data_IF_401195793846
#
_entry.id   IF_401195793846
#
_cell.length_a   1.000
_cell.length_b   1.000
_cell.length_c   1.000
_cell.angle_alpha   90.00
_cell.angle_beta   90.00
_cell.angle_gamma   90.00
#
_symmetry.space_group_name_H-M   'P 1'
#
loop_
_entity.id
_entity.type
_entity.pdbx_description
1 polymer ?
#
# COMPACT_ATOMS: atom_id res chain seq x y z
N UNK A 1 -25.62 -0.67 13.16
CA UNK A 1 -25.00 -0.35 11.37
C UNK A 1 -23.42 0.15 12.29
N UNK A 2 -22.62 -1.20 12.19
CA UNK A 2 -21.18 -0.51 12.06
C UNK A 2 -20.70 0.07 11.88
N UNK A 3 -20.47 1.68 12.84
CA UNK A 3 -20.33 2.52 12.58
C UNK A 3 -18.53 2.47 12.48
N UNK A 4 -17.94 3.88 11.85
CA UNK A 4 -16.38 4.33 11.64
C UNK A 4 -16.18 5.47 13.04
N UNK A 5 -15.23 5.33 13.58
CA UNK A 5 -14.95 6.09 14.77
C UNK A 5 -13.55 6.06 14.67
N UNK A 6 -13.13 7.45 15.50
CA UNK A 6 -12.02 7.94 15.83
C UNK A 6 -11.98 8.35 16.73
N UNK A 7 -11.67 7.94 18.15
CA UNK A 7 -10.87 8.01 19.47
C UNK A 7 -9.61 8.12 20.14
N UNK A 8 -9.71 9.58 20.35
CA UNK A 8 -8.31 10.15 20.68
C UNK A 8 -8.54 9.67 21.92
N UNK A 9 -7.12 9.03 22.33
CA UNK A 9 -6.79 8.53 23.70
C UNK A 9 -5.59 9.58 24.25
N UNK A 10 -6.98 10.58 24.71
CA UNK A 10 -5.77 11.39 25.72
C UNK A 10 -5.35 10.61 27.07
N UNK A 11 -4.54 10.34 26.92
CA UNK A 11 -3.40 9.69 27.88
C UNK A 11 -2.82 10.54 28.68
N UNK A 12 -2.77 11.97 28.51
CA UNK A 12 -2.10 12.73 29.86
C UNK A 12 -2.77 14.00 30.04
N UNK A 13 -2.41 14.37 31.11
CA UNK A 13 -2.20 15.71 31.81
C UNK A 13 -0.90 16.80 30.61
N UNK A 14 -1.57 17.89 30.28
CA UNK A 14 -0.20 19.30 29.91
C UNK A 14 -0.47 19.18 28.52
N UNK A 15 -0.82 18.23 27.72
CA UNK A 15 -1.46 18.51 25.90
C UNK A 15 -3.03 18.97 26.21
N UNK A 16 -3.12 19.92 25.71
CA UNK A 16 -4.57 20.43 25.42
C UNK A 16 -4.56 20.54 23.86
N UNK A 17 -5.77 19.17 23.23
CA UNK A 17 -6.18 19.46 22.12
C UNK A 17 -7.14 20.57 21.97
N UNK A 18 -6.77 21.79 21.00
CA UNK A 18 -7.83 22.31 20.86
C UNK A 18 -9.45 22.36 20.75
N UNK A 19 -10.39 22.83 21.52
CA UNK A 19 -11.54 22.56 21.51
C UNK A 19 -12.41 22.51 20.35
N UNK A 20 -11.68 22.71 19.11
CA UNK A 20 -12.62 22.99 17.87
C UNK A 20 -11.68 21.56 17.37
N UNK A 21 -11.37 20.46 17.22
CA UNK A 21 -11.01 19.43 16.52
C UNK A 21 -12.06 19.61 14.96
N UNK A 22 -11.79 20.06 13.80
CA UNK A 22 -13.48 20.15 13.03
C UNK A 22 -12.67 18.99 11.52
N UNK A 23 -13.28 18.23 11.37
CA UNK A 23 -13.53 17.02 10.21
C UNK A 23 -14.06 17.80 9.53
N UNK A 24 -13.31 18.12 8.40
CA UNK A 24 -13.89 18.75 7.22
C UNK A 24 -14.13 17.72 5.74
N UNK A 25 -15.21 18.02 5.27
CA UNK A 25 -16.02 16.90 4.72
C UNK A 25 -15.92 15.19 4.50
N UNK A 26 -17.53 15.12 4.39
CA UNK A 26 -18.14 13.82 4.52
C UNK A 26 -18.32 13.11 5.20
N UNK A 27 -19.31 13.44 6.94
CA UNK A 27 -20.33 12.20 7.02
C UNK A 27 -19.34 10.94 7.97
N UNK A 28 -20.03 10.73 9.25
CA UNK A 28 -20.07 9.19 10.11
C UNK A 28 -18.82 9.23 10.85
N UNK A 29 -18.18 10.09 10.94
CA UNK A 29 -16.98 9.65 12.06
C UNK A 29 -17.60 10.56 13.03
N UNK A 30 -17.11 9.53 14.54
CA UNK A 30 -17.72 10.13 15.81
C UNK A 30 -16.50 10.17 16.31
N UNK A 31 -15.90 11.19 16.94
CA UNK A 31 -14.92 12.05 17.95
C UNK A 31 -15.21 11.93 19.78
N UNK A 32 -14.43 10.79 20.14
CA UNK A 32 -14.58 10.53 21.32
C UNK A 32 -13.26 11.21 21.98
N UNK A 33 -13.31 11.61 22.99
CA UNK A 33 -12.14 12.45 24.16
C UNK A 33 -12.33 11.69 25.34
N UNK A 34 -11.17 10.50 25.64
CA UNK A 34 -11.43 9.47 27.15
C UNK A 34 -10.40 10.46 27.73
N UNK A 35 -10.62 10.99 28.59
CA UNK A 35 -9.93 11.25 30.07
C UNK A 35 -8.53 10.24 30.66
N UNK A 36 -7.34 10.26 30.42
CA UNK A 36 -6.43 9.68 31.56
C UNK A 36 -7.04 8.62 31.92
N UNK A 37 -6.46 7.46 32.29
CA UNK A 37 -6.52 6.28 32.86
C UNK A 37 -7.95 5.95 32.69
N UNK A 38 -8.81 5.79 31.92
CA UNK A 38 -9.95 5.53 31.81
C UNK A 38 -10.65 5.06 30.21
N UNK A 39 -9.78 5.31 29.30
CA UNK A 39 -9.65 4.87 28.06
C UNK A 39 -10.11 3.26 27.67
N UNK A 40 -9.68 2.56 28.38
CA UNK A 40 -10.14 0.99 29.15
C UNK A 40 -11.80 0.87 29.09
N UNK A 41 -12.14 1.52 29.86
CA UNK A 41 -13.14 1.66 29.65
C UNK A 41 -14.23 1.60 29.08
N UNK A 42 -14.30 2.49 28.07
CA UNK A 42 -14.80 2.99 27.08
C UNK A 42 -14.45 2.69 25.72
N UNK A 43 -14.20 1.51 25.42
CA UNK A 43 -13.33 0.58 24.52
C UNK A 43 -14.53 -0.36 24.32
N UNK A 44 -15.18 -0.42 25.59
CA UNK A 44 -16.13 -1.87 26.43
C UNK A 44 -17.66 -1.13 25.37
N UNK A 45 -17.67 0.43 24.97
CA UNK A 45 -18.91 0.63 24.81
C UNK A 45 -18.82 0.71 23.68
N UNK A 46 -18.40 0.52 23.01
CA UNK A 46 -18.28 0.31 21.09
C UNK A 46 -18.86 -0.98 20.62
N UNK A 47 -19.58 -0.98 19.97
CA UNK A 47 -19.96 -1.57 19.06
C UNK A 47 -18.74 -2.68 18.30
N UNK A 48 -19.04 -4.43 18.71
CA UNK A 48 -18.37 -5.08 17.74
C UNK A 48 -18.59 -5.45 16.48
N UNK A 49 -17.22 -5.17 16.05
CA UNK A 49 -16.97 -4.53 14.38
C UNK A 49 -16.85 -3.45 14.16
N UNK A 50 -16.56 -2.71 14.56
CA UNK A 50 -15.91 -0.77 14.89
C UNK A 50 -14.28 -1.30 14.59
N UNK A 51 -14.86 -0.17 13.18
CA UNK A 51 -12.82 0.46 13.03
C UNK A 51 -12.70 1.30 13.53
N UNK A 52 -11.40 1.38 14.47
CA UNK A 52 -10.86 2.26 14.85
C UNK A 52 -9.55 3.04 14.80
N UNK A 53 -9.50 4.37 14.89
CA UNK A 53 -8.35 5.24 15.08
C UNK A 53 -7.96 5.46 16.40
N UNK A 54 -6.94 5.06 17.15
CA UNK A 54 -6.67 5.96 18.42
C UNK A 54 -5.14 6.39 18.39
N UNK A 55 -5.09 7.74 18.53
CA UNK A 55 -4.16 8.66 18.69
C UNK A 55 -3.51 8.56 20.32
N UNK A 56 -2.28 7.91 20.85
CA UNK A 56 -1.77 8.17 22.08
C UNK A 56 -1.07 9.41 22.46
N UNK A 57 -1.67 9.84 23.18
CA UNK A 57 -0.80 11.37 23.57
C UNK A 57 0.16 11.11 25.06
N UNK A 58 1.38 11.03 24.77
CA UNK A 58 2.32 10.80 26.15
C UNK A 58 2.01 9.85 27.15
N UNK A 59 3.06 9.50 27.77
CA UNK A 59 3.23 8.80 29.00
C UNK A 59 3.10 9.06 30.43
N UNK A 60 2.52 8.69 31.51
CA UNK A 60 2.99 9.03 32.90
C UNK A 60 1.67 8.26 33.76
N UNK A 61 2.20 7.11 33.78
CA UNK A 61 1.14 5.82 34.25
C UNK A 61 1.59 4.30 33.89
N UNK A 62 0.90 4.10 32.51
CA UNK A 62 1.09 2.92 31.51
C UNK A 62 2.05 3.13 30.24
N UNK A 63 2.92 2.23 30.35
CA UNK A 63 4.13 2.76 28.84
C UNK A 63 2.71 2.73 27.84
N UNK A 64 2.93 3.32 26.66
CA UNK A 64 2.33 3.57 25.37
C UNK A 64 2.56 2.08 24.88
N UNK A 65 3.98 1.45 25.40
CA UNK A 65 3.26 -0.29 24.56
C UNK A 65 2.37 -1.10 24.98
N UNK A 66 2.23 -0.78 26.39
CA UNK A 66 1.32 -1.34 27.07
C UNK A 66 -0.01 -1.66 26.69
N UNK A 67 0.04 -0.23 26.17
CA UNK A 67 -1.37 0.32 26.27
C UNK A 67 -1.71 -0.14 24.73
N UNK A 68 -0.96 0.04 23.64
CA UNK A 68 -1.10 -0.13 22.64
C UNK A 68 -1.02 -1.81 22.29
N UNK A 69 -0.32 -2.89 22.96
CA UNK A 69 -0.54 -4.31 23.08
C UNK A 69 -2.11 -4.60 23.31
N UNK A 70 -2.45 -3.72 24.75
CA UNK A 70 -3.92 -3.92 25.21
C UNK A 70 -5.05 -4.06 24.21
N UNK A 71 -4.96 -2.75 23.79
CA UNK A 71 -5.98 -2.00 22.46
C UNK A 71 -5.91 -3.57 21.18
N UNK A 72 -4.65 -3.58 20.85
CA UNK A 72 -4.82 -5.00 19.45
C UNK A 72 -4.93 -6.52 20.03
N UNK A 73 -5.21 -6.40 21.26
CA UNK A 73 -5.32 -7.57 21.71
C UNK A 73 -7.20 -7.87 22.02
N UNK A 74 -7.87 -6.72 21.72
CA UNK A 74 -9.81 -6.75 21.82
C UNK A 74 -9.69 -7.18 20.46
N UNK A 75 -10.44 -8.48 20.77
CA UNK A 75 -10.81 -9.20 19.22
C UNK A 75 -12.83 -8.34 18.84
N UNK A 76 -12.90 -7.99 19.45
CA UNK A 76 -13.88 -6.72 19.14
C UNK A 76 -14.21 -5.89 17.99
N UNK A 77 -12.84 -5.63 17.90
CA UNK A 77 -12.25 -4.21 16.93
C UNK A 77 -12.45 -5.17 15.04
N UNK A 78 -12.65 -4.94 13.97
CA UNK A 78 -12.30 -5.51 12.82
C UNK A 78 -11.01 -5.12 12.63
N UNK A 79 -10.98 -3.82 12.65
CA UNK A 79 -9.64 -2.99 12.67
C UNK A 79 -9.11 -2.00 13.54
N UNK A 80 -7.64 -1.62 13.76
CA UNK A 80 -6.98 -0.84 14.38
C UNK A 80 -6.14 -0.17 13.77
N UNK A 81 -6.22 1.45 13.70
CA UNK A 81 -5.03 1.84 13.21
C UNK A 81 -4.73 2.69 15.06
N UNK A 82 -3.32 2.92 14.84
CA UNK A 82 -2.50 3.33 15.82
C UNK A 82 -1.56 4.19 16.12
N UNK A 83 -1.82 5.48 16.48
CA UNK A 83 -0.95 6.60 16.34
C UNK A 83 -0.25 6.61 18.02
N UNK A 84 0.44 7.39 17.69
CA UNK A 84 1.23 8.01 18.96
C UNK A 84 2.05 9.29 18.75
N UNK A 85 1.83 10.16 20.17
CA UNK A 85 2.35 11.55 20.08
C UNK A 85 3.29 11.78 21.00
N UNK A 86 4.35 11.99 20.56
CA UNK A 86 5.35 12.78 21.97
C UNK A 86 6.58 12.79 20.84
N UNK A 87 7.77 13.38 22.39
CA UNK A 87 8.90 13.29 21.85
C UNK A 87 9.84 12.79 20.79
N UNK A 88 9.80 11.97 20.48
CA UNK A 88 10.19 11.15 19.81
C UNK A 88 9.74 11.20 18.29
N UNK A 89 8.77 12.17 17.91
CA UNK A 89 8.56 12.53 16.52
C UNK A 89 9.50 12.91 15.81
N UNK A 90 10.28 12.40 14.54
CA UNK A 90 11.66 12.71 13.52
C UNK A 90 12.14 11.61 14.41
N UNK A 91 12.61 11.46 15.11
CA UNK A 91 13.72 10.50 15.81
C UNK A 91 13.56 8.84 15.26
N UNK A 92 14.26 8.10 15.21
CA UNK A 92 14.28 6.76 15.13
C UNK A 92 13.07 6.20 15.34
N UNK A 93 12.35 5.27 14.13
CA UNK A 93 11.49 4.35 15.03
C UNK A 93 11.68 2.88 15.94
N UNK A 94 11.18 3.44 16.85
CA UNK A 94 11.25 2.35 17.72
C UNK A 94 10.85 1.19 17.39
N UNK A 95 11.78 -0.01 17.90
CA UNK A 95 11.04 -1.57 17.59
C UNK A 95 10.17 -2.03 17.79
N UNK A 96 9.74 -1.29 19.33
CA UNK A 96 7.99 -2.21 19.73
C UNK A 96 6.69 -1.16 18.92
N UNK A 97 6.90 0.30 17.96
CA UNK A 97 5.82 0.53 17.21
C UNK A 97 6.29 -0.26 16.43
N UNK A 98 6.72 -0.68 15.28
CA UNK A 98 6.52 -2.20 14.32
C UNK A 98 5.40 -3.20 14.89
N UNK A 99 6.79 -3.49 16.19
CA UNK A 99 6.22 -4.76 16.45
C UNK A 99 4.14 -4.76 17.23
N UNK A 100 4.35 -3.42 17.05
CA UNK A 100 2.43 -3.32 18.20
C UNK A 100 2.24 -2.43 16.31
N UNK A 101 2.40 -3.11 15.27
CA UNK A 101 1.63 -2.01 13.91
C UNK A 101 1.45 -0.76 14.37
N UNK A 102 2.23 0.14 14.75
CA UNK A 102 1.62 1.76 15.21
C UNK A 102 2.18 2.31 13.58
N UNK A 103 1.05 2.86 13.38
CA UNK A 103 1.21 3.45 12.22
C UNK A 103 2.02 5.05 11.89
N UNK A 104 2.41 5.86 12.81
CA UNK A 104 3.10 6.98 13.06
C UNK A 104 3.91 7.54 14.53
N UNK A 105 4.61 7.91 14.95
CA UNK A 105 4.92 8.75 16.00
C UNK A 105 5.05 10.03 15.41
N UNK A 106 4.03 11.02 15.99
CA UNK A 106 3.30 12.34 15.63
C UNK A 106 4.53 13.01 16.80
N UNK A 107 5.02 14.21 15.99
CA UNK A 107 5.45 15.84 16.97
C UNK A 107 4.06 16.04 17.79
N UNK A 108 3.81 16.71 18.89
CA UNK A 108 2.57 17.43 18.97
C UNK A 108 2.04 18.26 18.23
N UNK A 109 3.04 18.62 17.63
CA UNK A 109 2.45 20.03 16.60
C UNK A 109 1.57 19.34 15.30
N UNK A 110 1.74 18.59 15.00
CA UNK A 110 1.20 17.85 14.29
C UNK A 110 -0.39 17.86 14.33
N UNK A 111 -0.69 18.38 15.31
CA UNK A 111 -2.04 18.73 15.77
C UNK A 111 -2.55 19.50 15.62
N UNK A 112 -1.18 20.84 15.39
CA UNK A 112 -1.56 22.33 14.75
C UNK A 112 -2.13 22.66 13.52
N UNK A 113 -3.84 22.42 13.66
CA UNK A 113 -4.23 22.80 12.16
C UNK A 113 -5.04 21.36 11.63
N UNK A 114 -5.74 21.54 10.60
CA UNK A 114 -6.33 20.26 9.70
C UNK A 114 -5.71 19.98 8.77
N UNK A 115 -5.26 18.56 9.17
CA UNK A 115 -3.98 17.61 8.31
C UNK A 115 -4.61 15.94 9.06
N UNK A 116 -4.01 16.01 10.37
CA UNK A 116 -3.63 14.95 11.05
C UNK A 116 -5.30 13.51 11.23
N UNK A 117 -6.52 15.06 11.62
CA UNK A 117 -7.72 13.94 10.93
C UNK A 117 -8.11 12.99 9.70
N UNK A 118 -7.10 13.91 8.75
CA UNK A 118 -8.02 13.70 7.26
C UNK A 118 -7.00 12.40 7.10
N UNK A 119 -6.02 12.31 7.52
CA UNK A 119 -4.89 11.12 7.11
C UNK A 119 -5.64 10.08 8.13
N UNK A 120 -5.75 9.98 9.31
CA UNK A 120 -6.55 9.05 9.84
C UNK A 120 -7.89 8.65 9.07
N UNK A 121 -8.89 9.16 8.83
CA UNK A 121 -9.86 9.03 7.95
C UNK A 121 -9.47 8.23 6.36
N UNK A 122 -8.20 9.01 5.93
CA UNK A 122 -8.35 8.15 4.65
C UNK A 122 -7.31 6.96 4.67
N UNK A 123 -6.84 6.75 5.76
CA UNK A 123 -6.31 5.45 6.56
C UNK A 123 -7.75 4.64 6.87
N UNK A 124 -8.70 4.63 7.74
CA UNK A 124 -9.85 3.99 7.77
C UNK A 124 -10.43 3.53 7.02
N UNK A 125 -10.96 4.86 5.93
CA UNK A 125 -11.30 4.57 4.63
C UNK A 125 -11.09 3.54 3.21
N UNK A 126 -9.56 3.35 3.38
CA UNK A 126 -8.72 2.34 2.84
C UNK A 126 -9.13 0.98 3.43
N UNK A 127 -9.28 0.79 4.47
CA UNK A 127 -9.27 -0.33 5.33
C UNK A 127 -10.61 -0.81 4.65
N UNK A 128 -11.71 -0.22 4.87
CA UNK A 128 -12.79 -0.84 4.86
C UNK A 128 -13.14 -1.36 3.32
N UNK A 129 -12.83 0.01 2.29
CA UNK A 129 -12.91 -0.46 0.98
C UNK A 129 -12.17 -1.53 0.52
N UNK A 130 -10.83 -1.57 1.01
CA UNK A 130 -9.94 -3.26 0.68
C UNK A 130 -10.48 -3.92 1.46
N UNK A 131 -11.42 -4.18 2.47
CA UNK A 131 -11.43 -5.32 2.81
C UNK A 131 -13.11 -5.99 3.40
N UNK A 132 -13.66 -4.74 3.62
CA UNK A 132 -15.23 -5.22 4.24
C UNK A 132 -16.34 -5.33 2.92
N UNK A 133 -15.90 -4.15 2.29
CA UNK A 133 -16.99 -4.22 1.25
C UNK A 133 -17.36 -4.95 0.37
N UNK A 134 -18.34 -5.45 0.40
CA UNK A 134 -19.09 -6.86 -0.37
C UNK A 134 -19.79 -5.38 -1.86
N UNK A 135 -18.72 -4.79 -3.13
CA UNK A 135 -18.70 -5.03 -4.61
C UNK A 135 -19.86 -3.90 -4.61
N UNK A 136 -20.00 -2.55 -3.92
CA UNK A 136 -21.15 -1.95 -4.19
C UNK A 136 -21.59 -2.43 -5.85
N UNK A 137 -23.19 -2.12 -5.72
CA UNK A 137 -23.97 -2.93 -6.74
C UNK A 137 -24.93 -1.87 -7.50
N UNK A 138 -24.73 -0.78 -7.10
CA UNK A 138 -25.48 0.53 -7.78
C UNK A 138 -24.63 1.60 -8.53
N UNK A 139 -24.53 1.78 -9.61
CA UNK A 139 -24.80 3.14 -10.10
C UNK A 139 -24.00 3.82 -12.12
N UNK A 140 -24.59 4.53 -12.82
CA UNK A 140 -24.81 4.91 -13.86
C UNK A 140 -23.55 4.67 -14.68
N UNK A 141 -23.10 3.77 -15.70
CA UNK A 141 -22.30 4.33 -17.18
C UNK A 141 -21.10 2.85 -16.52
N UNK A 142 -21.07 2.20 -17.17
CA UNK A 142 -20.02 1.08 -17.03
C UNK A 142 -19.60 0.49 -15.44
N UNK A 143 -19.65 -0.88 -15.22
CA UNK A 143 -19.81 -1.50 -13.73
C UNK A 143 -18.56 -1.61 -13.43
N UNK A 144 -17.52 -1.68 -14.21
CA UNK A 144 -16.32 -1.92 -13.47
C UNK A 144 -15.66 -0.95 -13.38
N UNK A 145 -15.77 0.00 -13.68
CA UNK A 145 -14.62 1.61 -13.75
C UNK A 145 -15.16 2.21 -12.43
N UNK A 146 -16.27 2.29 -12.43
CA UNK A 146 -17.05 3.26 -11.05
C UNK A 146 -16.40 2.85 -9.72
N UNK A 147 -16.92 1.56 -9.59
CA UNK A 147 -16.45 0.82 -8.32
C UNK A 147 -14.67 0.89 -7.90
N UNK A 148 -13.76 0.70 -9.28
CA UNK A 148 -12.63 1.18 -9.08
C UNK A 148 -12.39 2.42 -8.62
N UNK A 149 -12.64 3.69 -9.55
CA UNK A 149 -12.46 4.97 -9.29
C UNK A 149 -13.11 5.64 -7.58
N UNK A 150 -14.22 5.00 -7.32
CA UNK A 150 -14.67 5.46 -6.13
C UNK A 150 -14.00 5.13 -5.19
N UNK A 151 -13.02 3.45 -4.94
CA UNK A 151 -12.10 3.13 -4.22
C UNK A 151 -10.66 4.03 -4.77
N UNK A 152 -10.44 4.16 -5.50
CA UNK A 152 -9.46 5.00 -6.13
C UNK A 152 -9.49 6.11 -5.38
N UNK A 153 -10.03 6.91 -5.41
CA UNK A 153 -10.40 8.42 -5.10
C UNK A 153 -10.96 8.90 -3.69
N UNK A 154 -11.58 7.63 -2.97
CA UNK A 154 -11.55 7.64 -1.76
C UNK A 154 -10.13 7.32 -0.57
N UNK A 155 -9.37 6.74 -1.42
CA UNK A 155 -8.53 6.44 -0.52
C UNK A 155 -7.01 6.80 -0.86
N UNK A 156 -6.56 7.65 -2.63
CA UNK A 156 -6.04 8.39 -2.78
C UNK A 156 -5.34 9.52 -1.44
N UNK A 157 -4.25 9.77 -1.76
CA UNK A 157 -3.36 10.14 -0.38
C UNK A 157 -2.67 11.37 -1.27
N UNK A 158 -2.61 12.39 -0.98
CA UNK A 158 -1.76 13.65 -0.89
C UNK A 158 -0.17 13.79 -0.57
N UNK A 159 0.42 13.96 -1.48
CA UNK A 159 2.02 14.08 -1.11
C UNK A 159 2.41 15.06 0.29
N UNK A 160 1.09 15.80 0.39
CA UNK A 160 1.38 16.97 1.58
C UNK A 160 1.29 16.06 2.92
N UNK A 161 0.65 14.87 2.98
CA UNK A 161 0.62 13.90 3.97
C UNK A 161 1.50 13.30 4.88
N UNK A 162 2.81 13.38 3.78
CA UNK A 162 3.95 13.41 4.08
C UNK A 162 4.96 14.92 4.36
N UNK A 163 5.12 14.67 6.05
CA UNK A 163 5.97 15.71 6.15
C UNK A 163 7.52 15.48 6.21
N UNK A 164 7.81 16.35 5.35
CA UNK A 164 9.32 16.01 4.43
C UNK A 164 10.50 16.82 5.53
N UNK A 165 10.29 18.14 6.04
CA UNK A 165 10.56 19.06 7.15
C UNK A 165 11.04 18.07 8.07
N UNK A 166 10.19 16.68 8.27
CA UNK A 166 10.67 16.11 9.83
C UNK A 166 12.12 14.65 9.28
N UNK A 167 12.49 14.88 8.16
CA UNK A 167 13.28 14.23 7.23
C UNK A 167 14.55 14.13 8.06
N UNK A 168 15.41 13.37 8.52
CA UNK A 168 16.25 13.14 9.06
C UNK A 168 17.64 12.07 8.58
N UNK A 169 18.37 13.08 7.67
CA UNK A 169 19.21 12.60 6.18
C UNK A 169 20.30 11.27 7.62
N UNK A 170 20.68 11.52 8.57
CA UNK A 170 21.44 11.28 9.62
C UNK A 170 20.81 9.68 10.08
N UNK A 171 19.48 9.30 10.07
CA UNK A 171 18.99 8.25 10.31
C UNK A 171 19.21 7.30 8.80
N UNK A 172 19.51 7.62 7.79
CA UNK A 172 19.96 6.46 6.58
C UNK A 172 20.83 6.05 6.34
N UNK A 173 21.35 4.81 6.24
CA UNK A 173 22.83 4.28 5.50
C UNK A 173 23.07 5.25 4.07
N UNK A 174 24.56 4.99 3.61
CA UNK A 174 24.45 5.17 2.12
C UNK A 174 23.42 4.50 1.37
N UNK A 175 24.06 2.60 1.59
CA UNK A 175 22.62 1.95 0.71
C UNK A 175 21.69 2.08 1.00
N UNK A 176 20.88 3.05 1.91
CA UNK A 176 19.46 3.29 1.79
C UNK A 176 18.78 4.31 0.61
N UNK A 177 20.06 5.61 1.09
CA UNK A 177 19.99 6.56 -0.09
C UNK A 177 19.90 6.25 -1.32
N UNK A 178 20.95 5.32 -1.76
CA UNK A 178 20.95 4.48 -3.02
C UNK A 178 20.08 3.84 -3.32
N UNK A 179 19.27 2.94 -2.76
CA UNK A 179 18.25 2.39 -3.18
C UNK A 179 16.86 3.27 -3.24
N UNK A 180 16.99 3.80 -2.40
CA UNK A 180 15.51 5.18 -2.80
C UNK A 180 16.08 5.85 -3.75
N UNK A 181 17.37 6.16 -4.54
CA UNK A 181 17.64 6.92 -5.59
C UNK A 181 17.28 5.81 -6.67
N UNK A 182 17.73 4.93 -6.67
CA UNK A 182 17.34 3.60 -7.79
C UNK A 182 15.74 3.55 -8.16
N UNK A 183 14.94 3.39 -6.50
CA UNK A 183 13.79 3.44 -6.52
C UNK A 183 12.50 4.47 -6.97
N UNK A 184 13.44 5.42 -7.02
CA UNK A 184 12.75 7.07 -7.51
C UNK A 184 12.85 7.16 -8.95
N UNK A 185 13.94 6.21 -9.37
CA UNK A 185 14.26 6.28 -10.90
C UNK A 185 12.94 5.11 -11.83
N UNK A 186 13.62 3.88 -10.94
CA UNK A 186 12.13 2.96 -11.14
C UNK A 186 10.77 3.63 -11.72
N UNK A 187 10.22 4.15 -10.18
CA UNK A 187 9.01 4.61 -10.38
C UNK A 187 8.52 5.63 -11.24
N UNK A 188 9.61 6.41 -12.11
CA UNK A 188 9.71 7.40 -13.12
C UNK A 188 9.66 6.69 -13.97
N UNK A 189 9.67 5.95 -14.30
CA UNK A 189 10.22 4.70 -15.36
C UNK A 189 9.00 4.31 -15.63
N UNK A 190 7.54 4.68 -15.13
CA UNK A 190 6.28 3.79 -15.58
C UNK A 190 5.04 4.55 -16.85
N UNK A 191 5.81 5.86 -16.78
CA UNK A 191 4.46 5.93 -18.17
C UNK A 191 4.57 5.26 -19.79
N UNK A 192 5.73 4.51 -20.02
CA UNK A 192 5.53 3.20 -21.11
C UNK A 192 4.80 2.16 -21.06
N UNK A 193 4.63 2.18 -19.47
CA UNK A 193 3.62 0.90 -19.21
C UNK A 193 2.05 1.64 -19.45
N UNK A 194 1.84 3.01 -18.47
CA UNK A 194 0.68 3.77 -18.95
C UNK A 194 0.25 3.82 -20.60
N UNK A 195 1.31 4.49 -21.83
CA UNK A 195 1.09 4.48 -22.75
C UNK A 195 0.46 2.83 -23.71
N UNK A 196 0.79 1.59 -23.06
CA UNK A 196 1.14 -0.03 -23.26
C UNK A 196 -0.50 -0.43 -23.48
N UNK A 197 -0.64 0.25 -21.99
CA UNK A 197 -2.41 -0.17 -21.41
C UNK A 197 -3.27 0.66 -22.52
N UNK A 198 -3.21 1.55 -22.46
CA UNK A 198 -4.08 2.68 -23.50
C UNK A 198 -3.76 2.28 -24.90
N UNK A 199 -2.80 1.42 -25.19
CA UNK A 199 -2.64 0.96 -26.96
C UNK A 199 -3.89 -0.64 -26.43
N UNK A 200 -3.25 -1.31 -26.01
CA UNK A 200 -3.70 -2.24 -25.43
C UNK A 200 -5.02 -2.83 -25.49
N UNK A 201 -6.07 -1.70 -25.03
CA UNK A 201 -7.23 -1.57 -24.63
C UNK A 201 -7.81 -0.72 -25.22
N UNK A 202 -6.91 0.08 -26.41
CA UNK A 202 -8.04 0.66 -27.61
C UNK A 202 -9.97 0.40 -27.83
N UNK A 203 -10.17 1.22 -27.63
CA UNK A 203 -11.70 1.32 -27.71
C UNK A 203 -12.64 0.81 -26.60
N UNK A 204 -12.10 0.85 -25.33
CA UNK A 204 -12.46 -0.12 -24.24
C UNK A 204 -12.17 1.01 -23.10
N UNK A 205 -13.17 1.37 -22.35
CA UNK A 205 -13.30 2.47 -21.64
C UNK A 205 -12.64 2.43 -20.15
N UNK A 206 -13.48 1.18 -19.73
CA UNK A 206 -13.22 1.16 -17.83
C UNK A 206 -11.92 1.05 -17.73
N UNK A 207 -11.42 0.03 -18.33
CA UNK A 207 -9.85 -0.25 -18.25
C UNK A 207 -8.68 0.88 -18.41
N UNK A 208 -8.95 2.08 -19.51
CA UNK A 208 -8.79 2.56 -19.95
C UNK A 208 -8.26 3.62 -19.38
N UNK A 209 -9.87 4.30 -18.69
CA UNK A 209 -9.77 5.41 -17.30
C UNK A 209 -9.54 5.04 -15.94
N UNK A 210 -9.25 3.85 -15.86
CA UNK A 210 -8.03 3.15 -14.70
C UNK A 210 -7.03 3.38 -15.16
N UNK A 211 -6.38 3.15 -15.97
CA UNK A 211 -4.89 2.95 -16.88
C UNK A 211 -4.28 4.14 -16.63
N UNK A 212 -5.40 5.63 -16.74
CA UNK A 212 -4.94 6.79 -16.48
C UNK A 212 -4.92 7.08 -15.12
N UNK A 213 -5.61 7.02 -14.13
CA UNK A 213 -5.58 7.16 -12.76
C UNK A 213 -3.96 6.50 -11.61
N UNK A 214 -4.40 4.85 -12.51
CA UNK A 214 -3.29 4.41 -12.26
C UNK A 214 -1.61 4.96 -12.49
N UNK A 215 -1.54 5.27 -13.92
CA UNK A 215 -0.87 5.81 -13.86
C UNK A 215 0.24 7.27 -13.15
N UNK A 216 -1.19 8.25 -13.07
CA UNK A 216 -1.03 9.24 -11.67
C UNK A 216 -0.26 8.96 -10.82
N UNK A 217 -0.82 7.63 -10.43
CA UNK A 217 -0.43 7.33 -8.74
C UNK A 217 1.14 7.07 -9.06
N UNK A 218 1.21 6.20 -9.93
CA UNK A 218 2.54 6.09 -10.38
C UNK A 218 3.86 6.52 -10.58
N UNK A 219 3.35 7.97 -10.89
CA UNK A 219 3.73 8.99 -11.24
C UNK A 219 4.03 9.62 -9.91
N UNK A 220 3.24 10.06 -8.76
CA UNK A 220 3.66 10.13 -7.48
C UNK A 220 4.50 9.86 -7.07
N UNK A 221 4.71 8.24 -6.77
CA UNK A 221 5.51 7.28 -6.00
C UNK A 221 6.95 8.08 -6.48
N UNK A 222 7.49 8.27 -7.77
CA UNK A 222 8.63 8.81 -8.35
C UNK A 222 8.73 10.31 -7.76
N UNK A 223 8.00 10.83 -7.58
CA UNK A 223 7.59 12.17 -7.28
C UNK A 223 7.77 12.37 -5.52
N UNK A 224 7.63 11.41 -5.10
CA UNK A 224 7.63 11.78 -3.49
C UNK A 224 8.90 11.50 -3.17
N UNK A 225 9.51 10.43 -3.70
CA UNK A 225 10.63 9.83 -3.83
C UNK A 225 12.01 10.98 -3.96
N UNK A 226 11.42 11.78 -5.17
CA UNK A 226 12.70 12.40 -5.33
C UNK A 226 12.67 14.07 -4.49
N UNK A 227 11.53 14.24 -4.08
CA UNK A 227 11.50 15.43 -3.18
C UNK A 227 11.90 15.02 -2.38
N UNK A 228 12.30 13.71 -1.38
CA UNK A 228 13.12 13.19 -0.42
C UNK A 228 14.26 13.57 -0.69
N UNK A 229 14.72 13.07 -1.90
CA UNK A 229 16.08 12.65 -2.10
C UNK A 229 16.31 14.38 -1.87
N UNK A 230 15.76 15.72 -2.45
CA UNK A 230 16.18 16.56 -2.81
C UNK A 230 16.41 17.47 -1.26
N UNK A 231 15.56 16.89 -0.47
CA UNK A 231 16.19 17.77 1.13
C UNK A 231 17.67 16.62 1.46
N UNK A 232 17.38 16.03 1.08
CA UNK A 232 19.08 15.23 1.02
C UNK A 232 19.97 15.94 0.57
N UNK A 233 19.51 16.87 -0.96
CA UNK A 233 20.77 17.37 -1.57
C UNK A 233 21.34 16.56 -3.24
N UNK A 234 19.97 15.10 -2.87
CA UNK A 234 20.48 14.32 -4.56
C UNK A 234 19.22 15.01 -5.00
N UNK A 235 19.91 15.31 -6.74
CA UNK A 235 18.78 15.64 -7.04
C UNK A 235 18.71 14.36 -8.69
N UNK A 236 18.00 13.78 -8.36
CA UNK A 236 17.07 12.78 -9.15
C UNK A 236 16.99 13.83 -10.44
N UNK A 237 17.77 13.02 -11.59
CA UNK A 237 17.44 13.87 -13.42
C UNK A 237 16.48 12.70 -14.20
N UNK A 238 15.37 13.26 -14.82
CA UNK A 238 14.89 12.25 -15.38
C UNK A 238 15.80 11.65 -16.55
N UNK A 239 16.50 12.06 -17.28
CA UNK A 239 17.88 11.59 -18.31
C UNK A 239 17.88 10.15 -17.88
N UNK A 240 17.84 9.78 -16.47
CA UNK A 240 18.54 8.79 -15.47
C UNK A 240 17.82 7.51 -16.07
N UNK A 241 16.20 7.89 -15.85
CA UNK A 241 14.78 6.93 -16.20
C UNK A 241 14.67 6.68 -17.60
N UNK A 242 15.26 7.36 -18.16
CA UNK A 242 14.62 7.30 -20.14
C UNK A 242 15.41 6.04 -20.86
N UNK A 243 16.94 5.86 -20.32
CA UNK A 243 17.70 4.61 -20.57
C UNK A 243 17.70 3.09 -19.98
N UNK A 244 17.00 2.47 -18.93
CA UNK A 244 17.18 1.84 -18.67
C UNK A 244 15.64 0.88 -18.63
N UNK A 245 14.61 0.80 -19.40
CA UNK A 245 13.31 0.23 -20.58
C UNK A 245 13.75 0.16 -21.39
N UNK A 246 13.90 -1.54 -21.57
CA UNK A 246 13.12 -2.21 -23.02
C UNK A 246 11.57 -2.31 -22.94
N UNK A 247 11.10 -2.50 -23.93
CA UNK A 247 9.97 -2.71 -24.60
C UNK A 247 9.21 -3.95 -23.64
N UNK A 248 8.43 -4.21 -22.58
CA UNK A 248 8.18 -5.62 -22.20
C UNK A 248 7.47 -6.65 -23.23
N UNK A 249 7.50 -7.89 -23.12
CA UNK A 249 6.92 -8.64 -24.58
C UNK A 249 5.25 -8.44 -23.83
N UNK A 250 4.82 -8.00 -24.27
CA UNK A 250 3.23 -8.10 -24.00
C UNK A 250 2.81 -9.51 -23.45
N UNK A 251 1.53 -9.98 -22.97
CA UNK A 251 1.28 -10.97 -22.89
C UNK A 251 0.52 -10.97 -24.13
N UNK A 252 0.43 -11.98 -24.83
CA UNK A 252 -0.02 -12.76 -25.97
C UNK A 252 -1.43 -12.41 -26.11
N UNK A 253 -2.21 -12.10 -24.61
CA UNK A 253 -4.02 -11.80 -24.42
C UNK A 253 -3.77 -10.74 -23.73
N UNK A 254 -4.91 -9.56 -23.31
CA UNK A 254 -4.76 -8.96 -21.66
C UNK A 254 -4.68 -9.82 -20.82
N UNK A 255 -5.58 -11.06 -20.63
CA UNK A 255 -5.84 -11.78 -19.70
C UNK A 255 -3.67 -12.25 -19.09
N UNK A 256 -3.37 -12.28 -19.83
CA UNK A 256 -1.87 -12.34 -19.71
C UNK A 256 -0.78 -11.33 -19.27
N UNK A 257 -1.18 -10.32 -20.07
CA UNK A 257 -0.51 -9.09 -19.29
C UNK A 257 -1.12 -8.38 -18.05
N UNK A 258 -2.53 -8.73 -17.54
CA UNK A 258 -3.30 -8.19 -16.47
C UNK A 258 -2.49 -9.63 -15.38
N UNK A 259 -2.95 -10.39 -15.76
CA UNK A 259 -1.64 -11.43 -14.75
C UNK A 259 -0.37 -11.44 -14.27
N UNK A 260 0.81 -11.11 -15.12
CA UNK A 260 1.50 -10.09 -14.78
C UNK A 260 1.73 -9.32 -14.13
N UNK A 261 0.92 -7.96 -14.60
CA UNK A 261 0.88 -7.13 -13.36
C UNK A 261 0.31 -7.19 -12.23
N UNK A 262 -0.52 -8.35 -11.88
CA UNK A 262 -1.42 -8.71 -10.46
C UNK A 262 0.25 -9.24 -9.99
N UNK A 263 0.91 -10.07 -10.80
CA UNK A 263 2.20 -10.49 -9.89
C UNK A 263 3.54 -9.61 -9.52
N UNK A 264 3.41 -8.86 -10.37
CA UNK A 264 4.14 -7.62 -10.34
C UNK A 264 3.87 -6.85 -9.53
N UNK A 265 2.98 -6.13 -9.17
CA UNK A 265 2.24 -5.27 -8.04
C UNK A 265 2.30 -6.32 -7.12
N UNK A 266 1.80 -7.49 -6.99
CA UNK A 266 1.58 -7.62 -5.24
C UNK A 266 3.16 -8.08 -4.44
N UNK A 267 3.81 -8.03 -5.32
CA UNK A 267 5.40 -8.31 -5.08
C UNK A 267 6.16 -6.96 -4.55
N UNK A 268 5.77 -5.71 -5.40
CA UNK A 268 6.10 -4.50 -5.01
C UNK A 268 5.48 -4.02 -3.59
N UNK A 269 4.00 -4.42 -3.44
CA UNK A 269 3.69 -4.47 -2.39
C UNK A 269 4.14 -4.78 -1.41
N UNK A 270 4.98 -6.16 -0.98
CA UNK A 270 5.56 -6.50 -0.20
C UNK A 270 6.57 -6.13 0.03
N UNK A 271 7.78 -5.74 -0.82
CA UNK A 271 8.80 -5.41 -1.25
C UNK A 271 8.69 -4.24 -0.16
N UNK A 272 7.71 -3.23 -0.52
CA UNK A 272 7.87 -1.38 0.35
C UNK A 272 7.17 -1.82 1.40
N UNK A 273 6.43 -3.26 2.32
CA UNK A 273 6.13 -3.50 3.27
C UNK A 273 7.82 -3.81 4.13
N UNK A 274 8.16 -5.07 3.61
CA UNK A 274 9.70 -4.77 4.24
C UNK A 274 10.53 -4.05 4.30
N UNK A 275 10.37 -3.37 3.45
CA UNK A 275 11.76 -2.09 3.35
C UNK A 275 11.09 -0.61 4.48
N UNK A 276 9.41 -0.63 4.69
CA UNK A 276 9.03 0.41 5.75
C UNK A 276 9.34 -0.53 6.87
N UNK A 277 8.98 -2.12 7.64
CA UNK A 277 9.56 -2.62 8.50
C UNK A 277 10.94 -1.87 8.97
N UNK A 278 12.08 -2.16 7.96
CA UNK A 278 13.48 -1.99 8.18
C UNK A 278 14.15 -0.57 8.32
N UNK A 279 13.01 0.39 7.82
CA UNK A 279 13.68 1.83 7.51
C UNK A 279 13.27 2.74 8.97
N UNK A 280 14.53 2.85 9.31
CA UNK A 280 14.32 3.77 10.91
C UNK A 280 14.00 5.32 10.94
N UNK A 281 14.19 5.78 9.38
CA UNK A 281 13.89 7.15 8.84
C UNK A 281 12.02 7.20 9.18
N UNK A 282 11.72 8.19 10.01
CA UNK A 282 10.38 8.31 9.78
C UNK A 282 9.51 8.66 8.43
N UNK A 283 10.25 9.74 8.00
CA UNK A 283 9.75 9.99 6.34
C UNK A 283 9.63 9.15 5.52
N UNK A 284 11.09 8.60 5.11
CA UNK A 284 11.13 7.31 4.28
C UNK A 284 10.36 6.28 4.48
N UNK A 285 10.40 5.72 5.73
CA UNK A 285 9.29 4.63 6.39
C UNK A 285 7.88 5.08 5.68
N UNK A 286 7.10 5.89 5.77
CA UNK A 286 6.52 6.63 5.53
C UNK A 286 5.88 6.61 3.91
N UNK A 287 6.94 6.81 3.15
CA UNK A 287 6.97 6.38 2.09
C UNK A 287 6.55 5.00 1.60
N UNK A 288 7.37 4.14 2.15
CA UNK A 288 7.40 2.84 2.14
C UNK A 288 6.09 2.56 1.97
N UNK A 289 5.14 2.94 3.32
CA UNK A 289 3.67 2.34 3.71
C UNK A 289 2.58 2.63 2.70
N UNK A 290 2.83 4.00 2.24
CA UNK A 290 1.89 4.30 1.31
C UNK A 290 1.98 4.09 -0.43
N UNK A 291 3.36 3.35 -0.81
CA UNK A 291 3.70 3.05 -2.08
C UNK A 291 2.99 1.95 -1.82
N UNK A 292 3.01 1.21 -0.37
CA UNK A 292 2.74 -0.99 -0.33
C UNK A 292 1.36 -0.69 -0.40
N UNK A 293 0.57 -0.20 -0.12
CA UNK A 293 -0.74 0.20 0.31
C UNK A 293 -1.55 0.71 -1.30
N UNK A 294 -1.13 1.42 -2.40
CA UNK A 294 -0.92 2.08 -3.69
C UNK A 294 -0.94 0.24 -4.15
N UNK A 295 0.79 -0.58 -4.67
CA UNK A 295 0.61 -1.46 -5.01
C UNK A 295 -0.26 -2.86 -4.82
N UNK A 296 -0.82 -2.95 -3.35
CA UNK A 296 -1.80 -3.75 -3.03
C UNK A 296 -2.69 -3.21 -4.02
N UNK A 297 -3.32 -1.95 -3.45
CA UNK A 297 -4.58 -1.81 -4.18
C UNK A 297 -4.36 -2.44 -6.07
N UNK A 298 -3.35 -1.70 -6.57
CA UNK A 298 -3.17 -1.43 -8.08
C UNK A 298 -3.23 -3.02 -8.26
N UNK A 299 -2.73 -4.16 -7.77
CA UNK A 299 -2.61 -5.59 -7.69
C UNK A 299 -4.33 -5.94 -7.87
N UNK A 300 -4.83 -5.89 -6.94
CA UNK A 300 -6.91 -5.58 -6.35
C UNK A 300 -7.76 -5.60 -8.02
N UNK A 301 -6.86 -4.48 -8.37
CA UNK A 301 -7.80 -3.52 -9.61
C UNK A 301 -7.25 -4.37 -10.78
N UNK A 302 -6.28 -4.98 -11.08
CA UNK A 302 -5.74 -5.76 -12.00
C UNK A 302 -6.08 -7.06 -11.59
N UNK A 303 -6.49 -7.31 -10.38
CA UNK A 303 -7.25 -8.83 -10.59
C UNK A 303 -8.49 -8.46 -10.88
N UNK A 304 -9.71 -7.88 -10.28
CA UNK A 304 -10.88 -7.58 -11.12
C UNK A 304 -10.72 -7.60 -12.71
N UNK A 305 -10.24 -6.56 -13.36
CA UNK A 305 -10.51 -6.40 -14.65
C UNK A 305 -10.12 -7.85 -15.27
N UNK A 306 -8.91 -9.06 -14.84
CA UNK A 306 -8.31 -9.68 -15.06
C UNK A 306 -9.59 -11.05 -14.89
N UNK A 307 -10.38 -10.86 -13.72
CA UNK A 307 -11.40 -11.78 -13.63
C UNK A 307 -12.44 -11.65 -14.71
N UNK A 308 -12.92 -10.36 -15.08
CA UNK A 308 -13.67 -10.16 -15.76
C UNK A 308 -13.46 -10.49 -17.48
N UNK A 309 -12.36 -10.51 -17.74
CA UNK A 309 -11.56 -11.56 -19.09
C UNK A 309 -11.92 -13.09 -18.50
N UNK A 310 -11.85 -13.58 -17.65
CA UNK A 310 -11.99 -15.23 -17.24
C UNK A 310 -13.01 -15.24 -17.29
N UNK A 311 -13.96 -14.88 -16.45
CA UNK A 311 -15.30 -15.04 -16.47
C UNK A 311 -16.22 -15.48 -17.83
N UNK A 312 -16.38 -16.80 -18.03
CA UNK A 312 -16.99 -17.50 -18.93
C UNK A 312 -15.76 -17.48 -20.30
N UNK A 313 -14.64 -16.93 -20.00
CA UNK A 313 -13.77 -17.38 -21.08
C UNK A 313 -12.54 -18.43 -20.75
N UNK A 314 -12.64 -19.70 -21.55
CA UNK A 314 -11.53 -20.47 -20.84
C UNK A 314 -9.94 -19.98 -21.82
N UNK A 315 -10.05 -19.72 -23.00
CA UNK A 315 -8.51 -19.18 -23.56
C UNK A 315 -7.88 -17.68 -22.75
N UNK A 316 -8.71 -17.00 -21.85
CA UNK A 316 -8.36 -15.82 -21.29
C UNK A 316 -7.91 -16.58 -19.84
N UNK A 317 -8.47 -17.86 -19.22
CA UNK A 317 -8.27 -18.44 -18.16
C UNK A 317 -6.67 -19.44 -17.72
N UNK A 318 -6.96 -19.72 -19.30
CA UNK A 318 -5.28 -20.66 -20.40
C UNK A 318 -4.09 -19.48 -19.91
N UNK A 319 -4.83 -18.27 -20.29
CA UNK A 319 -3.49 -17.73 -20.78
C UNK A 319 -3.43 -16.69 -19.21
N UNK A 320 -4.27 -16.61 -18.32
CA UNK A 320 -3.39 -16.36 -16.69
C UNK A 320 -3.09 -17.37 -16.19
N UNK A 321 -3.25 -18.14 -16.32
CA UNK A 321 -2.59 -19.94 -15.58
C UNK A 321 -1.12 -20.05 -15.98
N UNK A 322 -1.19 -19.68 -17.50
CA UNK A 322 0.24 -20.20 -18.12
C UNK A 322 1.46 -18.74 -18.28
N UNK A 323 0.59 -17.49 -17.75
CA UNK A 323 1.58 -16.60 -17.11
C UNK A 323 1.89 -16.30 -15.68
N UNK A 324 0.66 -16.87 -14.51
CA UNK A 324 0.99 -17.72 -12.90
C UNK A 324 2.25 -18.39 -12.88
N UNK A 325 2.13 -19.57 -14.10
CA UNK A 325 3.22 -20.77 -14.05
C UNK A 325 4.07 -20.56 -14.31
N UNK A 326 4.66 -19.31 -15.48
CA UNK A 326 5.71 -18.66 -15.85
C UNK A 326 6.95 -17.95 -14.58
N UNK A 327 5.96 -17.49 -13.99
CA UNK A 327 6.30 -16.41 -12.62
C UNK A 327 6.48 -16.92 -11.95
N UNK A 328 5.35 -17.85 -11.30
CA UNK A 328 6.06 -18.50 -10.03
C UNK A 328 6.85 -19.88 -9.99
N UNK A 329 6.58 -20.24 -10.97
CA UNK A 329 7.52 -21.64 -10.85
C UNK A 329 9.17 -21.50 -11.50
N UNK A 330 9.35 -20.48 -12.15
CA UNK A 330 10.81 -20.17 -12.26
C UNK A 330 10.99 -18.69 -11.53
N UNK A 331 11.35 -18.69 -10.42
CA UNK A 331 12.10 -17.38 -9.38
C UNK A 331 13.16 -16.54 -9.71
N UNK A 332 13.97 -17.41 -10.26
CA UNK A 332 15.57 -16.87 -11.10
C UNK A 332 15.38 -15.51 -11.47
N UNK A 333 13.82 -15.26 -12.04
CA UNK A 333 13.87 -13.86 -12.22
C UNK A 333 13.18 -12.78 -11.43
N UNK A 334 12.94 -13.10 -9.98
CA UNK A 334 12.68 -12.32 -8.66
C UNK A 334 11.34 -11.55 -8.96
N UNK A 335 11.48 -11.04 -7.70
CA UNK A 335 10.47 -9.24 -7.36
C UNK A 335 10.51 -8.49 -8.79
N UNK A 336 9.44 -8.17 -9.36
CA UNK A 336 9.75 -7.77 -10.83
C UNK A 336 8.18 -6.82 -10.91
N UNK A 337 8.55 -5.59 -10.97
CA UNK A 337 7.55 -4.57 -10.76
C UNK A 337 7.10 -3.92 -12.66
N UNK A 338 5.62 -3.82 -13.03
CA UNK A 338 5.83 -3.52 -14.59
C UNK A 338 6.78 -2.69 -15.09
N UNK A 339 6.99 -1.41 -14.10
CA UNK A 339 8.02 -0.21 -14.35
C UNK A 339 9.15 -0.71 -14.43
N UNK A 340 9.79 -1.85 -14.09
CA UNK A 340 11.37 -1.93 -13.54
C UNK A 340 11.54 -3.46 -13.52
N UNK A 341 11.54 -4.31 -14.34
CA UNK A 341 12.42 -5.21 -14.72
C UNK A 341 13.53 -4.99 -13.75
N UNK A 342 13.61 -5.57 -12.79
CA UNK A 342 14.37 -4.59 -11.51
C UNK A 342 16.05 -4.93 -12.20
N UNK A 343 16.50 -4.34 -12.75
CA UNK A 343 17.98 -4.15 -12.94
C UNK A 343 19.33 -4.59 -13.99
N UNK A 344 18.39 -4.45 -15.43
CA UNK A 344 19.83 -5.35 -16.21
C UNK A 344 20.52 -4.42 -16.18
N UNK A 345 20.69 -2.99 -15.80
CA UNK A 345 21.33 -1.72 -15.89
C UNK A 345 21.47 -0.97 -14.71
N UNK A 346 21.39 -1.50 -13.44
CA UNK A 346 21.19 -0.91 -12.10
C UNK A 346 23.29 -0.15 -12.05
N UNK A 347 23.42 1.52 -11.37
CA UNK A 347 24.35 1.41 -11.13
C UNK A 347 24.95 1.49 -9.95
N UNK A 348 24.07 0.88 -9.12
CA UNK A 348 24.34 0.84 -7.68
C UNK A 348 24.16 -1.09 -7.35
N UNK A 349 25.42 -1.78 -7.24
CA UNK A 349 25.71 -3.14 -7.19
C UNK A 349 25.37 -3.07 -5.66
N UNK A 350 25.22 -2.09 -4.72
CA UNK A 350 25.26 -2.50 -3.12
C UNK A 350 23.69 -2.05 -3.26
N UNK A 351 22.65 -1.28 -3.73
CA UNK A 351 21.67 -1.10 -3.21
C UNK A 351 21.04 -2.68 -3.88
N UNK A 352 21.03 -3.00 -5.08
CA UNK A 352 20.48 -4.51 -5.57
C UNK A 352 20.64 -5.56 -4.68
N UNK A 353 22.10 -5.75 -3.84
CA UNK A 353 22.29 -6.52 -2.83
C UNK A 353 20.98 -6.14 -1.70
N UNK A 354 21.18 -5.47 -1.43
CA UNK A 354 20.38 -5.31 -0.13
C UNK A 354 18.51 -5.48 -0.56
N UNK A 355 18.41 -5.36 -1.82
CA UNK A 355 16.54 -6.03 -2.31
C UNK A 355 16.80 -7.29 -2.22
N UNK A 356 17.74 -7.98 -3.10
CA UNK A 356 18.12 -9.75 -3.04
C UNK A 356 18.14 -10.09 -1.99
N UNK A 357 18.48 -9.60 -0.28
CA UNK A 357 18.36 -10.18 0.48
C UNK A 357 16.66 -9.98 1.51
N UNK A 358 16.22 -8.53 0.75
CA UNK A 358 14.67 -8.70 1.26
C UNK A 358 13.42 -9.51 0.61
N UNK A 359 13.94 -9.78 -0.40
CA UNK A 359 13.32 -10.39 -1.53
C UNK A 359 12.70 -12.14 -1.34
N UNK A 360 13.72 -13.36 -0.82
CA UNK A 360 12.83 -14.24 -0.56
C UNK A 360 11.66 -14.28 0.43
N UNK A 361 11.67 -13.84 1.61
CA UNK A 361 10.11 -13.76 2.11
C UNK A 361 9.31 -13.22 1.94
N UNK A 362 9.20 -11.51 1.48
CA UNK A 362 8.53 -10.89 0.35
C UNK A 362 7.68 -11.55 -0.82
N UNK A 363 8.47 -12.64 -1.37
CA UNK A 363 8.43 -13.33 -2.50
C UNK A 363 7.33 -14.27 -2.18
N UNK A 364 7.53 -14.89 -1.18
CA UNK A 364 6.81 -15.65 -0.62
C UNK A 364 5.30 -15.61 -0.41
N UNK A 365 5.09 -14.15 0.46
CA UNK A 365 4.23 -13.56 1.08
C UNK A 365 3.20 -13.13 0.03
N UNK A 366 4.15 -12.43 -0.86
CA UNK A 366 3.12 -12.23 -2.51
C UNK A 366 2.67 -13.20 -2.82
N UNK A 367 3.52 -14.19 -3.45
CA UNK A 367 3.13 -15.58 -4.04
C UNK A 367 1.78 -16.65 -3.45
N UNK A 368 1.74 -16.28 -2.61
CA UNK A 368 0.94 -16.82 -1.77
C UNK A 368 -0.79 -16.05 -2.05
N UNK A 369 -0.74 -14.59 -1.90
CA UNK A 369 -1.70 -13.73 -2.59
C UNK A 369 -1.87 -14.08 -4.03
N UNK A 370 -0.83 -13.72 -4.51
CA UNK A 370 -1.40 -14.50 -6.20
C UNK A 370 -2.00 -15.93 -6.35
N UNK A 371 -1.58 -16.50 -5.72
CA UNK A 371 -2.38 -18.46 -6.08
C UNK A 371 -3.52 -18.07 -5.33
N UNK A 372 -4.04 -17.02 -4.33
CA UNK A 372 -5.31 -17.48 -3.91
C UNK A 372 -6.04 -16.44 -5.05
N UNK A 373 -5.53 -15.18 -5.71
CA UNK A 373 -6.31 -14.47 -6.91
C UNK A 373 -6.22 -15.61 -8.14
N UNK A 374 -5.18 -16.55 -8.10
CA UNK A 374 -5.32 -17.31 -9.40
C UNK A 374 -6.27 -18.44 -9.25
N UNK A 375 -6.71 -19.41 -8.15
CA UNK A 375 -7.85 -20.38 -7.72
C UNK A 375 -9.45 -19.39 -7.92
N UNK A 376 -9.46 -17.83 -7.75
CA UNK A 376 -10.63 -17.39 -8.16
C UNK A 376 -11.15 -17.16 -9.36
N UNK A 377 -10.04 -17.02 -10.60
CA UNK A 377 -9.43 -16.72 -11.89
C UNK A 377 -10.53 -18.05 -12.15
N UNK A 378 -9.92 -19.38 -11.57
CA UNK A 378 -10.00 -20.81 -12.71
C UNK A 378 -11.44 -21.52 -11.56
N UNK A 379 -11.78 -20.88 -10.85
CA UNK A 379 -13.01 -21.20 -9.91
C UNK A 379 -11.91 -22.45 -8.95
N UNK A 380 -11.06 -22.97 -8.82
CA UNK A 380 -9.97 -24.05 -8.22
C UNK A 380 -9.67 -24.20 -7.00
N UNK A 381 -10.07 -24.56 -5.87
CA UNK A 381 -9.21 -23.99 -4.84
C UNK A 381 -8.09 -25.14 -4.52
N UNK A 382 -8.23 -25.93 -5.13
CA UNK A 382 -7.02 -27.04 -5.27
C UNK A 382 -5.63 -26.27 -5.49
N UNK A 383 -5.75 -25.10 -6.28
CA UNK A 383 -4.13 -24.87 -6.29
C UNK A 383 -3.59 -24.18 -5.48
N UNK A 384 -2.17 -24.92 -5.06
CA UNK A 384 -1.54 -24.59 -3.68
C UNK A 384 -0.09 -23.99 -4.27
N UNK A 385 0.06 -24.85 -5.09
CA UNK A 385 1.53 -24.26 -5.92
C UNK A 385 1.52 -24.07 -7.51
N UNK A 386 2.71 -24.05 -7.67
CA UNK A 386 3.21 -23.56 -9.43
C UNK A 386 3.04 -24.99 -9.91
N UNK A 387 3.26 -26.29 -9.35
CA UNK A 387 3.07 -27.80 -10.01
C UNK A 387 1.41 -27.79 -9.96
N UNK A 388 0.88 -27.36 -9.43
CA UNK A 388 -1.42 -27.28 -9.30
C UNK A 388 -1.35 -26.87 -10.26
N UNK A 389 -0.84 -25.50 -10.69
CA UNK A 389 -1.26 -24.96 -11.82
C UNK A 389 -0.71 -25.37 -13.06
N UNK A 390 0.57 -26.13 -13.18
CA UNK A 390 0.79 -26.77 -14.31
C UNK A 390 -0.57 -28.00 -14.68
N UNK A 391 -0.75 -29.00 -13.56
CA UNK A 391 -1.84 -29.79 -13.49
C UNK A 391 -3.23 -29.38 -13.93
N UNK A 392 -3.45 -27.78 -13.84
CA UNK A 392 -5.05 -27.60 -14.29
C UNK A 392 -4.37 -27.40 -15.36
N UNK A 393 -3.26 -26.36 -15.83
CA UNK A 393 -3.03 -26.58 -17.32
C UNK A 393 -3.09 -27.51 -18.48
N UNK A 394 -2.90 -28.68 -17.93
CA UNK A 394 -2.93 -29.65 -18.35
C UNK A 394 -4.65 -30.18 -18.43
N UNK A 395 -5.05 -30.13 -18.12
CA UNK A 395 -6.73 -30.55 -17.76
C UNK A 395 -7.54 -29.40 -18.99
N UNK A 396 -7.10 -28.58 -18.90
CA UNK A 396 -7.64 -26.90 -19.97
C UNK A 396 -7.37 -27.44 -21.33
N UNK A 397 -5.68 -27.75 -21.67
CA UNK A 397 -5.42 -27.88 -23.10
C UNK A 397 -5.59 -29.47 -23.39
#
# INVERSE_FOLDING_TARGET
>A
MSGKRVVFVDCLPGVTLDEQLSLARFGEIGLDRSRPDTFERYLHELEPGTELAAAYIGGSGTSIPTAVRKLRGMAQFTKTRVYVVGDAAGGPVPGWAEALDVEDILAPAAFDGFGFTDTLEIGLRAYHSLILDPLYTDFYLDMTWNKIFDWFETTRWDWRELDLDRLNPELMSPEEVDFLTEAAIIEFGTLPGAHNFLREWEGETSFSSWALSWGAEEARHSLVQARCLDKMGIKVRSKHALYKREPYPIGDTRAGTLTMNIISEARAAELYRCLAAETKEPVVRGIWKLLGRDESRHARAFFVFTQELCDSNRESQIAALKMAYVWLADRSEGLKHPAGHFYPHSTSAKGIRRIEMIKDDATDAADAKVLQMVRRLVEDDSIESARDIKGKLRSLI
#
